data_IF_960610350264
#
_entry.id   IF_960610350264
#
_cell.length_a   1.000
_cell.length_b   1.000
_cell.length_c   1.000
_cell.angle_alpha   90.00
_cell.angle_beta   90.00
_cell.angle_gamma   90.00
#
_symmetry.space_group_name_H-M   'P 1'
#
loop_
_entity.id
_entity.type
_entity.pdbx_description
1 polymer ?
#
# COMPACT_ATOMS: atom_id res chain seq x y z
N UNK A 1 1.69 25.65 -22.54
CA UNK A 1 1.13 23.90 -23.16
C UNK A 1 0.60 23.33 -22.38
N UNK A 2 -0.27 23.56 -21.54
CA UNK A 2 -1.32 22.53 -20.66
C UNK A 2 -0.79 21.06 -21.39
N UNK A 3 0.32 20.15 -21.00
CA UNK A 3 -0.73 19.07 -21.50
C UNK A 3 -1.60 18.47 -21.18
N UNK A 4 -2.10 17.86 -22.43
CA UNK A 4 -3.77 17.10 -22.02
C UNK A 4 -3.74 15.77 -21.48
N UNK A 5 -4.54 15.83 -20.14
CA UNK A 5 -4.34 15.00 -19.20
C UNK A 5 -4.25 13.49 -19.71
N UNK A 6 -3.43 12.18 -19.64
CA UNK A 6 -3.30 11.02 -20.30
C UNK A 6 -3.66 10.40 -18.55
N UNK A 7 -4.67 9.56 -18.74
CA UNK A 7 -4.46 7.94 -17.70
C UNK A 7 -3.37 7.23 -18.19
N UNK A 8 -2.37 7.95 -17.46
CA UNK A 8 -0.93 6.46 -18.10
C UNK A 8 -0.27 7.27 -16.47
N UNK A 9 0.13 6.00 -16.41
CA UNK A 9 1.48 5.77 -14.69
C UNK A 9 2.70 5.34 -15.22
N UNK A 10 4.14 5.78 -15.21
CA UNK A 10 5.23 5.41 -15.14
C UNK A 10 5.79 4.95 -14.48
N UNK A 11 6.48 4.06 -14.35
CA UNK A 11 7.19 3.78 -13.52
C UNK A 11 9.08 3.19 -14.06
N UNK A 12 10.21 3.56 -13.22
CA UNK A 12 11.66 2.88 -13.66
C UNK A 12 11.94 1.79 -12.69
N UNK A 13 11.93 1.01 -12.83
CA UNK A 13 12.44 -0.02 -12.25
C UNK A 13 13.95 -0.40 -12.66
N UNK A 14 14.48 0.03 -11.64
CA UNK A 14 16.22 0.28 -11.58
C UNK A 14 16.30 -0.75 -11.62
N UNK A 15 17.97 -1.15 -12.62
CA UNK A 15 18.80 -2.30 -12.84
C UNK A 15 19.88 -2.23 -11.88
N UNK A 16 20.60 -3.50 -12.22
CA UNK A 16 21.99 -3.48 -11.61
C UNK A 16 22.55 -2.93 -12.53
N UNK A 17 23.62 -2.27 -11.85
CA UNK A 17 25.04 -2.03 -12.61
C UNK A 17 25.14 -3.16 -14.38
N UNK A 18 25.12 -2.12 -15.33
CA UNK A 18 25.17 -2.95 -16.16
C UNK A 18 23.82 -4.11 -17.26
N UNK A 19 22.93 -3.94 -16.37
CA UNK A 19 21.68 -4.28 -16.56
C UNK A 19 20.81 -3.67 -17.43
N UNK A 20 20.58 -2.64 -17.25
CA UNK A 20 19.49 -1.56 -17.34
C UNK A 20 18.63 -1.12 -16.63
N UNK A 21 18.15 -0.13 -17.37
CA UNK A 21 16.74 0.35 -16.51
C UNK A 21 15.46 -0.50 -16.99
N UNK A 22 14.70 -0.84 -16.68
CA UNK A 22 13.23 -1.36 -17.30
C UNK A 22 11.99 -0.10 -16.90
N UNK A 23 11.53 0.77 -18.20
CA UNK A 23 10.45 1.30 -17.97
C UNK A 23 9.18 0.01 -17.94
N UNK A 24 8.24 1.05 -17.20
CA UNK A 24 6.74 -0.28 -17.20
C UNK A 24 5.97 0.98 -17.01
N UNK A 25 4.62 1.62 -17.89
CA UNK A 25 3.73 2.07 -18.38
C UNK A 25 2.47 1.30 -18.01
N UNK A 26 1.67 1.67 -17.30
CA UNK A 26 -0.06 1.42 -17.21
C UNK A 26 -0.13 2.37 -17.96
N UNK A 27 -1.61 2.41 -18.57
CA UNK A 27 -2.19 2.85 -19.27
C UNK A 27 -3.87 2.71 -19.58
N UNK A 28 -4.75 3.58 -19.28
CA UNK A 28 -6.17 3.45 -19.61
C UNK A 28 -6.36 4.49 -20.88
N UNK A 29 -7.17 3.93 -22.10
CA UNK A 29 -7.53 4.69 -23.04
C UNK A 29 -8.79 4.78 -22.85
N UNK A 30 -9.97 5.39 -22.78
CA UNK A 30 -11.31 5.42 -22.78
C UNK A 30 -11.82 5.66 -24.36
N UNK A 31 -12.76 4.60 -24.67
CA UNK A 31 -13.28 4.32 -26.23
C UNK A 31 -13.57 5.05 -27.06
N UNK A 32 -14.15 6.61 -26.13
CA UNK A 32 -14.01 7.82 -26.64
C UNK A 32 -13.36 8.85 -26.74
N UNK A 33 -11.96 8.74 -26.44
CA UNK A 33 -11.17 9.73 -26.29
C UNK A 33 -10.77 9.98 -27.61
N UNK A 34 -10.37 11.29 -27.45
CA UNK A 34 -10.12 12.67 -28.29
C UNK A 34 -8.77 12.43 -29.24
N UNK A 35 -8.64 12.88 -30.31
CA UNK A 35 -7.35 12.86 -30.96
C UNK A 35 -6.07 13.76 -30.75
N UNK A 36 -6.42 14.18 -29.72
CA UNK A 36 -5.15 14.96 -29.17
C UNK A 36 -4.72 14.43 -27.78
N UNK A 37 -5.71 13.81 -27.16
CA UNK A 37 -5.10 13.06 -25.77
C UNK A 37 -4.52 11.50 -26.27
N UNK A 38 -5.07 10.86 -27.29
CA UNK A 38 -4.17 10.34 -28.26
C UNK A 38 -2.93 10.45 -28.87
N UNK A 39 -2.72 11.54 -29.01
CA UNK A 39 -1.60 11.95 -29.61
C UNK A 39 -0.38 12.42 -27.93
N UNK A 40 -0.87 12.76 -27.43
CA UNK A 40 -0.26 13.38 -26.28
C UNK A 40 0.64 11.46 -25.38
N UNK A 41 -0.64 10.38 -25.05
CA UNK A 41 -0.32 9.51 -24.74
C UNK A 41 1.09 8.93 -26.05
N UNK A 42 0.73 8.83 -27.20
CA UNK A 42 1.55 8.23 -28.40
C UNK A 42 3.08 8.87 -28.08
N UNK A 43 3.02 10.23 -27.70
CA UNK A 43 4.47 10.69 -27.09
C UNK A 43 4.81 10.37 -25.93
N UNK A 44 4.37 10.03 -25.20
CA UNK A 44 4.46 9.10 -24.17
C UNK A 44 5.43 8.05 -24.44
N UNK A 45 4.13 7.10 -24.96
CA UNK A 45 4.91 5.45 -25.71
C UNK A 45 5.80 5.73 -26.52
N UNK A 46 6.24 6.92 -27.19
CA UNK A 46 7.34 6.93 -27.88
C UNK A 46 8.75 7.05 -27.38
N UNK A 47 8.60 8.25 -26.55
CA UNK A 47 9.38 8.93 -25.60
C UNK A 47 10.17 7.76 -24.25
N UNK A 48 8.64 6.62 -23.90
CA UNK A 48 9.50 5.29 -23.10
C UNK A 48 10.09 4.44 -24.23
N UNK A 49 10.23 4.27 -25.16
CA UNK A 49 10.28 2.95 -26.24
C UNK A 49 11.42 3.56 -26.57
N UNK A 50 12.34 4.30 -26.46
CA UNK A 50 13.68 4.66 -26.43
C UNK A 50 14.44 3.87 -25.55
N UNK A 51 13.92 3.44 -24.30
CA UNK A 51 14.65 2.74 -23.16
C UNK A 51 14.92 1.47 -23.42
N UNK A 52 16.04 0.85 -22.63
CA UNK A 52 16.41 -0.09 -22.97
C UNK A 52 15.67 -1.70 -22.54
N UNK A 53 14.47 -1.48 -22.14
CA UNK A 53 13.80 -2.52 -21.94
C UNK A 53 12.34 -1.63 -21.59
N UNK A 54 10.89 -1.77 -21.96
CA UNK A 54 9.81 -1.22 -22.41
C UNK A 54 8.83 -2.20 -21.84
N UNK A 55 8.06 -2.14 -20.85
CA UNK A 55 6.89 -3.35 -20.73
C UNK A 55 5.84 -2.02 -20.91
N UNK A 56 4.69 -2.27 -21.76
CA UNK A 56 3.86 -1.11 -21.74
C UNK A 56 2.34 -2.48 -21.31
N UNK A 57 1.53 -1.86 -20.39
CA UNK A 57 0.09 -2.72 -20.42
C UNK A 57 -0.76 -2.04 -20.01
N UNK A 58 -2.35 -2.03 -20.05
CA UNK A 58 -3.13 -1.70 -20.06
C UNK A 58 -4.62 -1.54 -20.70
N UNK A 59 -6.05 -0.97 -20.63
CA UNK A 59 -6.95 -1.21 -21.64
C UNK A 59 -6.83 0.11 -22.67
N UNK A 60 -6.69 -0.15 -23.86
CA UNK A 60 -6.82 0.43 -25.03
C UNK A 60 -8.11 0.91 -26.11
N UNK A 61 -8.84 0.18 -25.54
CA UNK A 61 -10.24 0.19 -26.16
C UNK A 61 -10.31 0.33 -27.68
N UNK A 62 -9.21 -0.82 -28.29
CA UNK A 62 -9.12 -0.44 -29.93
C UNK A 62 -9.97 -1.98 -30.33
N UNK A 63 -10.90 -2.15 -30.48
CA UNK A 63 -11.76 -3.54 -30.72
C UNK A 63 -11.16 -4.16 -32.26
N UNK A 64 -11.02 -3.31 -33.19
CA UNK A 64 -11.20 -3.35 -34.08
C UNK A 64 -9.50 -3.57 -35.25
N UNK A 65 -8.38 -3.76 -33.80
CA UNK A 65 -7.19 -3.93 -34.24
C UNK A 65 -7.30 -5.70 -34.78
N UNK A 66 -7.01 -6.04 -35.99
CA UNK A 66 -6.52 -7.55 -36.09
C UNK A 66 -4.95 -7.19 -35.40
N UNK A 67 -4.20 -8.04 -34.67
CA UNK A 67 -2.45 -8.59 -34.66
C UNK A 67 -2.15 -9.36 -35.77
N UNK A 68 -3.32 -10.16 -35.92
CA UNK A 68 -2.50 -11.11 -37.01
C UNK A 68 -2.25 -10.61 -37.95
N UNK A 69 -3.12 -9.68 -38.65
CA UNK A 69 -2.97 -9.20 -40.27
C UNK A 69 -2.24 -7.71 -39.92
N UNK A 70 -1.88 -7.37 -38.96
CA UNK A 70 -1.67 -6.29 -38.43
C UNK A 70 -2.30 -4.67 -39.09
N UNK A 71 -3.37 -5.17 -39.13
CA UNK A 71 -4.34 -4.01 -39.55
C UNK A 71 -6.13 -3.46 -38.81
N UNK A 72 -6.14 -2.22 -38.95
CA UNK A 72 -7.62 -1.79 -38.06
C UNK A 72 -8.55 -0.97 -39.29
N UNK A 73 -9.89 -1.15 -38.94
CA UNK A 73 -10.59 -0.66 -39.49
C UNK A 73 -10.81 0.93 -39.31
N UNK A 74 -10.75 1.32 -38.34
CA UNK A 74 -11.23 3.14 -37.65
C UNK A 74 -9.83 3.33 -37.49
N UNK A 75 -10.13 4.81 -37.89
CA UNK A 75 -8.64 5.72 -38.21
C UNK A 75 -7.94 5.91 -36.86
N UNK A 76 -8.96 5.63 -35.64
CA UNK A 76 -8.05 5.80 -34.43
C UNK A 76 -7.27 4.81 -34.07
N UNK A 77 -7.63 3.51 -34.64
CA UNK A 77 -6.95 2.12 -34.15
C UNK A 77 -5.61 2.25 -35.16
N UNK A 78 -6.18 2.57 -36.22
CA UNK A 78 -4.72 2.57 -37.35
C UNK A 78 -3.72 3.55 -36.89
N UNK A 79 -4.14 4.43 -36.46
CA UNK A 79 -2.93 5.47 -35.63
C UNK A 79 -2.25 4.98 -34.54
N UNK A 80 -2.95 3.86 -33.70
CA UNK A 80 -2.43 3.51 -32.34
C UNK A 80 -1.55 2.72 -32.78
N UNK A 81 -1.94 1.65 -34.09
CA UNK A 81 -0.93 0.52 -34.62
C UNK A 81 0.07 0.72 -35.30
N UNK A 82 -0.45 2.34 -35.94
CA UNK A 82 1.19 3.05 -36.42
C UNK A 82 2.05 3.13 -35.44
N UNK A 83 1.39 3.91 -33.87
CA UNK A 83 2.58 4.61 -33.17
C UNK A 83 2.87 2.89 -32.52
N UNK A 84 2.40 2.01 -32.48
CA UNK A 84 3.09 0.42 -31.76
C UNK A 84 4.05 0.18 -33.28
N UNK A 85 3.71 0.10 -34.39
CA UNK A 85 5.02 -0.36 -34.92
C UNK A 85 6.23 0.95 -35.37
N UNK A 86 6.25 2.26 -35.45
CA UNK A 86 7.11 3.00 -35.70
C UNK A 86 7.82 2.99 -34.05
N UNK A 87 7.54 2.35 -33.17
CA UNK A 87 8.33 2.21 -31.94
C UNK A 87 8.78 0.55 -31.65
N UNK A 88 8.54 -0.07 -32.63
CA UNK A 88 9.02 -1.49 -32.60
C UNK A 88 8.54 -1.96 -31.24
N UNK A 89 7.20 -1.70 -31.09
CA UNK A 89 6.62 -2.19 -29.96
C UNK A 89 5.58 -3.88 -29.71
N UNK A 90 6.51 -4.77 -29.52
CA UNK A 90 5.76 -6.36 -29.93
C UNK A 90 4.47 -6.33 -28.78
N UNK A 91 2.74 -6.98 -29.36
CA UNK A 91 1.97 -7.48 -28.16
C UNK A 91 2.19 -8.72 -28.27
N UNK A 92 1.87 -9.25 -26.61
CA UNK A 92 2.33 -10.35 -26.49
C UNK A 92 1.28 -10.87 -25.69
N UNK A 93 0.12 -10.75 -25.71
CA UNK A 93 -1.17 -10.94 -25.17
C UNK A 93 -1.91 -12.03 -26.97
N UNK A 94 -2.04 -13.33 -26.91
CA UNK A 94 -2.66 -14.10 -27.79
C UNK A 94 -4.03 -14.14 -27.55
N UNK A 95 -4.81 -13.72 -26.38
CA UNK A 95 -6.07 -14.07 -26.59
C UNK A 95 -6.98 -12.68 -26.31
N UNK A 96 -8.29 -12.94 -27.21
CA UNK A 96 -9.19 -11.53 -26.35
C UNK A 96 -9.62 -11.35 -24.59
N UNK A 97 -9.55 -10.50 -24.45
CA UNK A 97 -9.51 -10.17 -23.25
C UNK A 97 -10.85 -9.58 -22.54
N UNK A 98 -11.96 -9.40 -23.68
CA UNK A 98 -12.81 -9.05 -23.24
C UNK A 98 -14.25 -9.71 -24.59
N UNK A 99 -14.58 -10.46 -23.91
CA UNK A 99 -15.76 -11.09 -24.91
C UNK A 99 -15.43 -11.00 -26.65
N UNK A 100 -14.50 -11.80 -26.83
CA UNK A 100 -13.67 -11.73 -27.91
C UNK A 100 -12.69 -11.04 -28.71
N UNK A 101 -12.39 -9.72 -28.13
CA UNK A 101 -11.94 -8.74 -28.37
C UNK A 101 -10.51 -8.50 -27.47
N UNK A 102 -9.72 -7.91 -28.27
CA UNK A 102 -8.06 -7.86 -27.50
C UNK A 102 -8.44 -6.78 -27.19
N UNK A 103 -8.72 -6.43 -26.06
CA UNK A 103 -8.35 -4.61 -25.74
C UNK A 103 -7.35 -4.47 -24.80
N UNK A 104 -7.10 -5.09 -23.57
CA UNK A 104 -5.96 -5.40 -23.04
C UNK A 104 -4.88 -5.69 -23.48
N UNK A 105 -3.92 -4.81 -23.72
CA UNK A 105 -2.56 -5.28 -23.96
C UNK A 105 -1.29 -5.27 -23.47
N UNK A 106 -0.08 -5.96 -23.68
CA UNK A 106 0.77 -5.95 -22.97
C UNK A 106 1.80 -5.77 -24.20
N UNK A 107 1.82 -4.57 -24.08
CA UNK A 107 3.46 -4.33 -25.41
C UNK A 107 4.54 -3.95 -24.86
N UNK A 108 5.73 -3.98 -25.55
CA UNK A 108 7.28 -4.72 -24.96
C UNK A 108 7.96 -4.77 -26.32
N UNK A 109 9.18 -3.26 -26.08
CA UNK A 109 10.65 -3.23 -27.25
C UNK A 109 11.03 -4.18 -26.92
N UNK A 110 11.14 -5.39 -26.61
CA UNK A 110 12.48 -5.94 -26.13
C UNK A 110 11.74 -7.67 -25.91
N UNK A 111 11.83 -8.57 -27.44
CA UNK A 111 11.64 -9.78 -27.39
C UNK A 111 12.45 -10.11 -26.01
N UNK A 112 11.53 -11.60 -25.24
CA UNK A 112 11.90 -12.17 -24.15
C UNK A 112 12.03 -11.61 -22.61
N UNK A 113 11.61 -10.37 -22.63
CA UNK A 113 11.35 -9.48 -21.76
C UNK A 113 10.24 -9.41 -20.56
N UNK A 114 8.96 -10.02 -21.50
CA UNK A 114 7.43 -10.36 -21.16
C UNK A 114 7.92 -11.96 -21.24
N UNK A 115 7.37 -12.48 -20.60
CA UNK A 115 6.90 -14.44 -20.44
C UNK A 115 5.99 -14.74 -19.34
N UNK A 116 5.18 -15.93 -19.65
CA UNK A 116 4.32 -17.10 -19.01
C UNK A 116 3.04 -15.70 -19.28
N UNK A 117 3.02 -15.43 -20.07
CA UNK A 117 1.50 -14.32 -20.61
C UNK A 117 0.23 -14.95 -20.01
N UNK A 118 -1.00 -14.80 -19.50
CA UNK A 118 -1.75 -15.98 -19.49
C UNK A 118 -3.24 -15.68 -19.16
N UNK A 119 -4.44 -15.66 -19.23
CA UNK A 119 -5.46 -15.13 -19.01
C UNK A 119 -5.85 -16.00 -17.49
N UNK A 120 -6.06 -15.43 -16.22
CA UNK A 120 -6.89 -15.58 -15.06
C UNK A 120 -8.02 -15.64 -14.63
N UNK A 121 -9.08 -15.46 -15.70
CA UNK A 121 -10.88 -15.54 -15.72
C UNK A 121 -10.83 -13.89 -15.01
N UNK A 122 -11.95 -13.23 -15.19
CA UNK A 122 -12.26 -12.13 -14.37
C UNK A 122 -12.02 -12.09 -12.93
N UNK A 123 -11.58 -10.61 -12.42
CA UNK A 123 -11.55 -9.97 -11.72
C UNK A 123 -12.83 -9.53 -10.80
N UNK A 124 -13.91 -10.37 -9.61
CA UNK A 124 -14.83 -9.85 -9.07
C UNK A 124 -16.01 -9.85 -10.64
N UNK A 125 -17.19 -8.86 -10.25
CA UNK A 125 -17.70 -8.93 -11.89
C UNK A 125 -17.17 -8.17 -13.38
N UNK A 126 -16.22 -7.98 -13.25
CA UNK A 126 -15.40 -7.27 -14.51
C UNK A 126 -16.15 -8.43 -15.59
N UNK A 127 -16.44 -7.60 -16.85
CA UNK A 127 -16.24 -8.44 -17.97
C UNK A 127 -14.82 -8.41 -18.55
N UNK A 128 -13.78 -7.71 -18.43
CA UNK A 128 -12.37 -8.00 -18.64
C UNK A 128 -12.07 -9.31 -17.62
N UNK A 129 -10.75 -10.04 -19.12
CA UNK A 129 -10.13 -10.96 -18.22
C UNK A 129 -8.76 -10.64 -17.48
N UNK A 130 -8.10 -10.92 -15.98
CA UNK A 130 -7.09 -10.93 -15.75
C UNK A 130 -5.87 -11.33 -16.70
N UNK A 131 -5.44 -10.52 -17.23
CA UNK A 131 -3.79 -10.58 -17.65
C UNK A 131 -2.87 -10.96 -16.67
N UNK A 132 -2.06 -12.20 -16.75
CA UNK A 132 -0.85 -12.66 -15.86
C UNK A 132 0.34 -12.89 -16.88
N UNK A 133 1.59 -12.13 -16.39
CA UNK A 133 2.24 -12.11 -16.81
C UNK A 133 3.58 -12.07 -16.44
N UNK A 134 4.71 -12.33 -16.17
CA UNK A 134 6.20 -12.46 -15.56
C UNK A 134 7.15 -10.89 -16.42
N UNK A 135 7.82 -10.58 -15.82
CA UNK A 135 8.72 -9.75 -16.23
C UNK A 135 9.86 -10.14 -16.30
N UNK A 136 11.01 -11.00 -17.41
CA UNK A 136 11.82 -11.89 -17.28
C UNK A 136 12.77 -11.12 -17.10
N UNK A 137 13.70 -11.37 -15.57
CA UNK A 137 14.88 -10.44 -15.50
C UNK A 137 15.77 -11.33 -14.21
N UNK A 138 16.78 -10.92 -14.51
CA UNK A 138 17.89 -11.89 -13.92
C UNK A 138 18.19 -10.73 -12.37
N UNK A 139 16.91 -11.10 -11.52
CA UNK A 139 16.82 -10.42 -10.17
C UNK A 139 17.47 -11.60 -9.32
N UNK A 140 18.81 -10.82 -8.02
CA UNK A 140 19.42 -11.38 -6.88
C UNK A 140 18.53 -10.80 -6.27
N UNK A 141 17.47 -11.16 -5.50
CA UNK A 141 15.90 -11.06 -4.79
C UNK A 141 17.27 -10.39 -3.55
N UNK A 142 17.09 -8.53 -3.22
CA UNK A 142 17.52 -8.61 -2.53
C UNK A 142 16.70 -8.42 -1.12
N UNK A 143 17.00 -9.37 -0.40
CA UNK A 143 16.35 -9.05 0.85
C UNK A 143 16.32 -7.76 1.58
N UNK A 144 14.81 -7.49 1.51
CA UNK A 144 14.76 -6.47 2.51
C UNK A 144 15.50 -6.66 3.66
N UNK A 145 16.56 -6.18 4.44
CA UNK A 145 17.00 -6.17 5.26
C UNK A 145 16.67 -4.92 6.57
N UNK A 146 15.20 -5.12 6.39
CA UNK A 146 14.62 -4.14 7.28
C UNK A 146 14.75 -5.07 8.53
N UNK A 147 15.75 -4.54 9.23
CA UNK A 147 15.37 -4.95 11.02
C UNK A 147 14.72 -4.34 11.79
N UNK A 148 13.62 -4.61 12.73
CA UNK A 148 12.69 -3.57 13.58
C UNK A 148 12.95 -4.19 15.20
N UNK A 149 12.92 -3.33 16.14
CA UNK A 149 12.73 -3.67 17.36
C UNK A 149 11.85 -5.06 17.61
N UNK A 150 11.72 -5.88 18.65
CA UNK A 150 11.31 -6.86 18.82
C UNK A 150 10.83 -6.31 20.38
N UNK A 151 10.34 -5.61 20.64
CA UNK A 151 9.50 -5.41 21.72
C UNK A 151 8.79 -6.37 22.64
N UNK A 152 8.06 -7.65 22.05
CA UNK A 152 7.86 -8.99 22.43
C UNK A 152 9.21 -9.24 23.41
N UNK A 153 10.35 -9.09 23.19
CA UNK A 153 11.10 -9.38 23.87
C UNK A 153 11.78 -8.81 24.71
N UNK A 154 11.92 -7.87 24.70
CA UNK A 154 12.24 -6.61 24.92
C UNK A 154 12.36 -6.70 26.74
N UNK A 155 13.78 -6.76 27.73
CA UNK A 155 13.89 -6.95 29.38
C UNK A 155 13.45 -5.36 29.70
N UNK A 156 12.38 -5.16 29.73
CA UNK A 156 11.39 -4.00 30.18
C UNK A 156 11.96 -4.00 32.20
N UNK A 157 12.22 -5.05 32.44
CA UNK A 157 13.48 -5.05 33.63
C UNK A 157 14.42 -4.43 33.91
N UNK A 158 15.22 -4.46 32.77
CA UNK A 158 16.44 -4.01 32.83
C UNK A 158 16.48 -2.81 32.00
N UNK A 159 15.97 -1.91 31.35
CA UNK A 159 15.39 -1.27 30.73
C UNK A 159 14.98 -0.17 31.67
N UNK A 160 13.86 -0.11 32.76
CA UNK A 160 13.73 0.30 33.63
C UNK A 160 15.28 0.36 34.68
N UNK A 161 15.95 -0.41 34.69
CA UNK A 161 17.01 -0.21 35.98
C UNK A 161 17.88 0.93 34.79
N UNK A 162 18.10 0.61 33.90
CA UNK A 162 19.40 1.11 32.74
C UNK A 162 18.74 2.78 33.23
N UNK A 163 17.28 3.33 33.07
CA UNK A 163 17.20 4.65 33.18
C UNK A 163 17.24 5.40 34.37
N UNK A 164 16.22 4.16 35.65
CA UNK A 164 16.45 4.33 36.81
C UNK A 164 18.28 4.85 37.32
N UNK A 165 19.04 3.80 37.09
CA UNK A 165 20.48 4.70 37.64
C UNK A 165 21.01 5.59 37.56
N UNK A 166 20.33 6.45 36.10
CA UNK A 166 20.82 7.98 35.58
C UNK A 166 20.26 8.89 36.51
N UNK A 167 21.80 9.54 37.23
CA UNK A 167 21.26 10.78 38.31
C UNK A 167 20.63 12.23 37.47
N UNK A 168 19.17 12.20 37.03
CA UNK A 168 18.94 12.76 35.98
C UNK A 168 18.48 14.23 36.68
N UNK A 169 18.95 14.60 38.11
CA UNK A 169 18.93 15.96 38.57
C UNK A 169 20.23 16.38 38.40
N UNK A 170 21.67 15.68 38.25
CA UNK A 170 22.98 16.43 37.48
C UNK A 170 23.09 16.36 36.21
N UNK A 171 22.17 15.43 35.34
CA UNK A 171 22.19 15.05 34.14
C UNK A 171 21.57 16.61 33.48
N UNK A 172 20.09 16.85 34.30
CA UNK A 172 19.74 17.85 33.41
C UNK A 172 19.72 19.55 34.52
N UNK A 173 20.58 19.20 35.52
CA UNK A 173 20.90 20.66 36.14
C UNK A 173 21.68 21.59 35.18
N UNK A 174 20.86 22.97 35.16
CA UNK A 174 21.37 24.15 34.40
C UNK A 174 21.43 24.16 32.69
N UNK A 175 20.21 22.99 32.35
CA UNK A 175 20.51 22.67 30.72
C UNK A 175 19.15 23.48 30.51
N UNK A 176 18.92 23.84 29.47
CA UNK A 176 17.63 24.36 28.80
C UNK A 176 16.71 23.16 28.35
N UNK A 177 15.51 23.09 28.10
CA UNK A 177 14.65 22.23 27.93
C UNK A 177 15.19 21.19 26.22
N UNK A 178 15.64 22.19 25.22
CA UNK A 178 15.77 21.31 23.88
C UNK A 178 17.44 20.43 24.18
N UNK A 179 18.32 20.65 25.55
CA UNK A 179 19.33 19.94 25.80
C UNK A 179 19.08 18.87 26.45
N UNK A 180 18.41 18.98 27.62
CA UNK A 180 17.59 18.29 28.58
C UNK A 180 16.94 17.06 27.81
N UNK A 181 16.07 17.38 26.60
CA UNK A 181 15.94 15.97 26.00
C UNK A 181 17.00 15.58 25.02
N UNK A 182 17.39 15.97 24.45
CA UNK A 182 18.89 15.22 23.77
C UNK A 182 19.38 14.23 24.77
N UNK A 183 19.62 15.22 25.98
CA UNK A 183 20.16 13.72 26.90
C UNK A 183 19.57 12.87 27.10
N UNK A 184 18.06 13.08 27.79
CA UNK A 184 17.10 11.90 27.72
C UNK A 184 17.18 10.80 26.75
N UNK A 185 16.55 11.58 25.29
CA UNK A 185 16.91 11.13 24.21
C UNK A 185 18.10 9.96 24.03
N UNK A 186 19.28 10.19 23.97
CA UNK A 186 20.74 9.74 23.83
C UNK A 186 20.53 8.40 25.12
N UNK A 187 20.01 8.54 26.39
CA UNK A 187 19.76 7.31 27.77
C UNK A 187 19.06 6.30 26.90
N UNK A 188 17.33 6.85 26.68
CA UNK A 188 17.04 6.11 26.05
C UNK A 188 17.16 5.29 25.08
N UNK A 189 17.67 5.71 24.13
CA UNK A 189 18.24 4.93 22.52
C UNK A 189 19.13 3.95 23.03
N UNK A 190 20.11 4.37 24.50
CA UNK A 190 21.30 3.35 24.42
C UNK A 190 20.51 2.56 25.23
N UNK A 191 19.34 2.60 25.93
CA UNK A 191 18.76 1.57 26.74
C UNK A 191 17.76 0.84 25.97
N UNK A 192 17.30 1.59 24.60
CA UNK A 192 16.88 0.61 23.73
C UNK A 192 17.37 -0.30 23.32
N UNK A 193 18.74 0.05 22.44
CA UNK A 193 19.57 -1.13 21.83
C UNK A 193 19.88 -1.84 22.20
N UNK A 194 20.12 -2.03 24.30
CA UNK A 194 20.61 -2.92 25.24
C UNK A 194 19.67 -3.98 25.58
N UNK A 195 18.28 -3.61 25.37
CA UNK A 195 17.50 -4.34 26.42
C UNK A 195 16.50 -4.84 25.11
N UNK A 196 16.27 -4.45 23.94
CA UNK A 196 15.22 -4.25 22.91
C UNK A 196 15.84 -5.33 21.41
N UNK A 197 16.07 -6.48 21.71
CA UNK A 197 16.51 -7.46 20.16
C UNK A 197 15.87 -7.00 19.45
N UNK A 198 16.96 -6.75 17.90
CA UNK A 198 16.37 -6.86 16.58
C UNK A 198 15.69 -7.67 16.00
N UNK A 199 14.57 -8.09 15.04
CA UNK A 199 14.29 -9.09 14.81
C UNK A 199 14.48 -8.54 13.14
N UNK A 200 14.64 -9.52 12.13
CA UNK A 200 14.26 -9.26 10.57
C UNK A 200 13.03 -9.42 10.54
N UNK A 201 12.43 -8.28 9.77
CA UNK A 201 11.05 -8.50 8.98
C UNK A 201 11.64 -9.50 7.71
N UNK A 202 11.15 -10.50 8.21
CA UNK A 202 10.68 -11.62 7.08
C UNK A 202 9.54 -11.23 6.34
N UNK A 203 10.44 -11.06 5.17
CA UNK A 203 9.65 -10.02 4.16
C UNK A 203 8.58 -10.77 4.17
N UNK A 204 7.02 -9.97 4.25
CA UNK A 204 5.50 -10.83 4.48
C UNK A 204 5.49 -11.66 4.10
N UNK A 205 5.67 -13.00 4.97
CA UNK A 205 5.08 -14.36 4.75
C UNK A 205 3.63 -13.80 4.13
N UNK A 206 3.33 -14.24 3.17
CA UNK A 206 2.19 -14.10 2.52
C UNK A 206 0.99 -15.30 2.79
N UNK A 207 0.99 -15.27 4.38
CA UNK A 207 0.49 -16.16 5.24
C UNK A 207 -1.08 -16.06 4.79
N UNK A 208 -1.53 -16.78 4.60
CA UNK A 208 -3.17 -16.58 3.82
C UNK A 208 -3.99 -15.95 4.89
N UNK A 209 -4.71 -14.91 4.56
CA UNK A 209 -5.29 -14.13 5.47
C UNK A 209 -5.83 -14.51 6.39
N UNK A 210 -6.61 -14.60 7.80
CA UNK A 210 -6.70 -15.13 9.01
C UNK A 210 -8.07 -15.24 8.43
N UNK A 211 -9.20 -15.08 7.66
CA UNK A 211 -9.82 -15.20 7.24
C UNK A 211 -10.21 -16.66 6.12
N UNK A 212 -9.10 -16.51 5.74
CA UNK A 212 -9.18 -17.87 4.64
C UNK A 212 -8.69 -19.22 5.21
N UNK A 213 -9.50 -20.14 5.89
CA UNK A 213 -9.84 -21.32 6.35
C UNK A 213 -9.24 -22.25 5.14
N UNK A 214 -9.38 -23.22 5.06
CA UNK A 214 -9.30 -24.75 3.90
C UNK A 214 -10.30 -24.78 3.49
N UNK A 215 -11.50 -24.52 3.53
CA UNK A 215 -12.96 -24.40 3.28
C UNK A 215 -13.01 -23.24 1.95
N UNK A 216 -13.02 -22.16 2.74
CA UNK A 216 -12.82 -21.17 1.61
C UNK A 216 -12.05 -21.38 0.63
N UNK A 217 -10.55 -21.89 0.90
CA UNK A 217 -9.57 -21.97 -0.15
C UNK A 217 -10.11 -23.31 -0.94
N UNK A 218 -10.79 -24.43 -0.92
CA UNK A 218 -11.64 -25.21 -1.55
C UNK A 218 -12.36 -24.63 -2.76
N UNK A 219 -13.08 -23.76 -1.99
CA UNK A 219 -13.98 -22.71 -2.81
C UNK A 219 -13.31 -22.01 -4.35
N UNK A 220 -12.01 -21.21 -3.30
CA UNK A 220 -11.75 -20.69 -4.45
C UNK A 220 -10.86 -21.34 -5.66
N UNK A 221 -10.41 -22.62 -5.19
CA UNK A 221 -9.71 -23.56 -6.32
C UNK A 221 -10.85 -24.21 -7.18
N UNK A 222 -12.02 -24.33 -6.69
CA UNK A 222 -13.33 -24.82 -7.12
C UNK A 222 -13.34 -24.20 -8.56
N UNK A 223 -13.39 -22.31 -7.82
CA UNK A 223 -13.86 -21.53 -9.02
C UNK A 223 -12.81 -21.45 -9.89
N UNK A 224 -11.01 -21.71 -10.13
CA UNK A 224 -10.43 -21.64 -11.10
C UNK A 224 -10.57 -23.02 -11.97
N UNK A 225 -10.60 -24.19 -11.16
CA UNK A 225 -11.35 -25.12 -12.28
C UNK A 225 -12.27 -25.07 -13.00
N UNK A 226 -13.47 -24.87 -12.24
CA UNK A 226 -14.77 -24.27 -13.47
C UNK A 226 -14.02 -23.47 -14.55
N UNK A 227 -13.66 -22.44 -14.46
CA UNK A 227 -12.44 -21.32 -15.15
C UNK A 227 -12.17 -22.49 -16.39
N UNK A 228 -11.16 -22.70 -16.07
CA UNK A 228 -10.43 -24.14 -16.87
C UNK A 228 -11.82 -25.00 -17.44
N UNK A 229 -12.48 -25.40 -17.40
CA UNK A 229 -13.13 -25.97 -17.86
C UNK A 229 -14.52 -25.27 -18.79
N UNK A 230 -14.59 -24.45 -18.04
CA UNK A 230 -15.17 -23.24 -19.52
C UNK A 230 -14.32 -22.86 -20.65
N UNK A 231 -13.13 -22.60 -20.15
CA UNK A 231 -12.53 -21.71 -21.49
C UNK A 231 -12.21 -23.01 -22.17
N UNK A 232 -12.23 -24.47 -21.70
CA UNK A 232 -12.25 -25.49 -22.35
C UNK A 232 -13.43 -26.13 -23.20
N UNK A 233 -14.18 -25.50 -23.19
CA UNK A 233 -15.95 -25.92 -23.47
C UNK A 233 -16.70 -27.12 -22.59
N UNK A 234 -15.60 -27.67 -21.65
CA UNK A 234 -16.68 -28.59 -20.70
C UNK A 234 -17.15 -27.94 -19.39
N UNK A 235 -17.46 -27.13 -19.30
CA UNK A 235 -18.61 -26.03 -17.92
C UNK A 235 -19.56 -25.28 -18.84
N UNK A 236 -20.61 -25.31 -19.05
CA UNK A 236 -21.34 -24.58 -19.20
C UNK A 236 -21.37 -22.95 -18.26
N UNK A 237 -21.75 -21.94 -18.91
CA UNK A 237 -21.66 -20.87 -18.96
C UNK A 237 -21.85 -20.61 -17.42
N UNK A 238 -23.30 -20.87 -17.36
CA UNK A 238 -24.24 -21.15 -15.93
C UNK A 238 -23.64 -21.36 -14.69
N UNK A 239 -23.41 -23.17 -14.98
CA UNK A 239 -22.34 -23.66 -13.82
C UNK A 239 -21.12 -22.69 -13.58
N UNK A 240 -20.11 -22.68 -14.31
CA UNK A 240 -19.15 -21.72 -14.10
C UNK A 240 -19.86 -20.17 -13.24
N UNK A 241 -20.76 -19.77 -13.79
CA UNK A 241 -21.04 -18.21 -12.87
C UNK A 241 -21.56 -18.85 -11.40
N UNK A 242 -22.41 -19.96 -11.14
CA UNK A 242 -22.85 -20.38 -9.95
C UNK A 242 -21.96 -20.47 -8.97
N UNK A 243 -20.52 -21.34 -9.93
CA UNK A 243 -19.61 -21.91 -8.90
C UNK A 243 -18.38 -20.00 -8.73
N UNK A 244 -19.03 -19.35 -9.15
CA UNK A 244 -17.60 -18.09 -8.68
C UNK A 244 -19.08 -17.08 -7.83
N UNK A 245 -20.40 -17.46 -8.18
CA UNK A 245 -21.08 -16.80 -7.15
C UNK A 245 -21.34 -17.25 -5.70
N UNK A 246 -20.86 -18.75 -5.66
CA UNK A 246 -20.88 -19.27 -4.26
C UNK A 246 -19.57 -19.34 -3.40
N UNK A 247 -18.51 -19.08 -4.51
CA UNK A 247 -17.23 -18.80 -4.23
C UNK A 247 -17.13 -17.15 -3.43
N UNK A 248 -17.69 -16.55 -4.21
CA UNK A 248 -17.73 -15.05 -3.84
C UNK A 248 -18.48 -14.73 -2.40
N UNK A 249 -19.75 -15.52 -2.12
CA UNK A 249 -20.64 -15.79 -0.87
C UNK A 249 -19.66 -16.35 -0.05
N UNK A 250 -18.42 -17.35 0.35
CA UNK A 250 -18.03 -18.00 0.79
C UNK A 250 -16.53 -16.78 1.35
N UNK A 251 -16.43 -16.34 0.35
CA UNK A 251 -15.02 -15.40 1.39
C UNK A 251 -15.99 -14.22 1.53
N UNK A 252 -17.49 -13.84 1.21
CA UNK A 252 -17.77 -12.50 2.06
C UNK A 252 -18.41 -12.88 3.64
N UNK A 253 -18.72 -13.79 3.84
CA UNK A 253 -19.07 -14.75 4.82
C UNK A 253 -17.79 -14.70 5.97
N UNK A 254 -16.57 -15.23 5.25
CA UNK A 254 -15.75 -15.74 6.21
C UNK A 254 -14.51 -14.53 6.63
N UNK A 255 -14.87 -13.25 5.55
CA UNK A 255 -14.67 -11.88 6.26
C UNK A 255 -15.63 -11.37 7.04
N UNK A 256 -16.86 -11.71 6.96
CA UNK A 256 -17.78 -11.14 7.92
C UNK A 256 -17.87 -11.74 9.20
N UNK A 257 -17.52 -13.17 9.31
CA UNK A 257 -17.47 -14.13 10.80
C UNK A 257 -16.19 -13.50 11.39
N UNK A 258 -15.23 -13.43 10.43
CA UNK A 258 -13.98 -12.51 10.88
C UNK A 258 -14.04 -11.20 11.70
N UNK A 259 -14.63 -10.76 11.22
CA UNK A 259 -14.97 -9.16 11.57
C UNK A 259 -15.38 -9.57 13.11
N UNK A 260 -16.83 -9.93 12.92
CA UNK A 260 -17.63 -10.27 14.35
C UNK A 260 -16.79 -11.08 15.33
N UNK A 261 -16.35 -12.23 14.70
CA UNK A 261 -15.36 -12.44 16.17
C UNK A 261 -14.44 -11.92 16.82
N UNK A 262 -13.75 -10.89 15.87
CA UNK A 262 -12.97 -9.91 16.48
C UNK A 262 -13.43 -8.32 16.92
N UNK A 263 -14.97 -8.25 16.97
CA UNK A 263 -15.66 -7.37 17.56
C UNK A 263 -16.48 -8.00 19.42
N UNK A 264 -16.77 -9.02 18.92
CA UNK A 264 -16.87 -9.92 20.11
C UNK A 264 -15.60 -9.90 21.55
N UNK A 265 -14.50 -10.51 20.46
CA UNK A 265 -13.53 -10.08 21.57
C UNK A 265 -12.55 -9.41 21.60
N UNK A 266 -13.27 -7.81 21.32
CA UNK A 266 -12.60 -6.01 21.82
C UNK A 266 -12.16 -6.31 23.33
N UNK A 267 -13.25 -6.74 24.27
CA UNK A 267 -12.91 -6.70 26.09
C UNK A 267 -11.88 -7.37 26.30
N UNK A 268 -11.11 -8.84 25.94
CA UNK A 268 -10.64 -9.82 26.02
C UNK A 268 -9.21 -9.97 25.84
N UNK A 269 -9.28 -8.66 23.84
CA UNK A 269 -8.28 -8.82 22.97
C UNK A 269 -8.04 -7.58 22.55
N UNK A 270 -8.43 -6.72 23.53
CA UNK A 270 -8.08 -4.93 22.78
C UNK A 270 -6.80 -5.06 21.76
N UNK A 271 -6.00 -5.35 21.66
CA UNK A 271 -4.44 -5.65 20.73
C UNK A 271 -4.67 -6.19 19.14
N UNK A 272 -5.82 -6.94 19.23
CA UNK A 272 -6.20 -7.40 18.09
C UNK A 272 -6.96 -6.72 17.46
N UNK A 273 -8.01 -6.10 17.77
CA UNK A 273 -8.69 -4.84 17.09
C UNK A 273 -8.12 -3.94 16.77
N UNK A 274 -7.29 -3.55 17.27
CA UNK A 274 -6.19 -2.13 17.14
C UNK A 274 -5.35 -2.47 16.14
N UNK A 275 -5.40 -3.65 15.84
CA UNK A 275 -4.16 -4.18 14.55
C UNK A 275 -5.21 -4.21 13.52
N UNK A 276 -6.13 -4.88 13.54
CA UNK A 276 -7.28 -4.94 12.55
C UNK A 276 -7.52 -3.51 11.82
N UNK A 277 -7.70 -2.31 12.95
CA UNK A 277 -8.60 -1.25 12.47
C UNK A 277 -7.27 -0.56 11.98
N UNK A 278 -5.82 -0.23 12.57
CA UNK A 278 -4.34 -0.20 11.53
C UNK A 278 -4.17 -1.18 10.83
N UNK A 279 -4.33 -2.10 10.45
CA UNK A 279 -4.33 -2.87 8.80
C UNK A 279 -5.39 -2.08 7.93
N UNK A 280 -6.25 -2.00 8.34
CA UNK A 280 -7.43 -1.63 7.32
C UNK A 280 -7.29 0.21 7.44
N UNK A 281 -6.84 0.92 7.66
CA UNK A 281 -6.41 2.27 7.52
C UNK A 281 -5.47 2.33 6.68
N UNK A 282 -6.43 3.28 5.93
CA UNK A 282 -5.14 3.51 4.33
C UNK A 282 -4.01 4.68 4.76
N UNK A 283 -4.36 5.40 5.03
CA UNK A 283 -3.43 6.46 5.78
C UNK A 283 -2.56 6.02 7.05
N UNK A 284 -1.81 6.13 7.45
CA UNK A 284 -1.15 6.62 8.87
C UNK A 284 -1.77 8.12 9.18
N UNK A 285 -2.49 8.24 10.21
CA UNK A 285 -2.52 9.58 10.38
C UNK A 285 -0.89 10.21 10.67
N UNK A 286 -1.07 10.81 10.35
CA UNK A 286 -0.34 12.02 10.51
C UNK A 286 -0.64 13.02 11.18
N UNK A 287 -0.46 13.58 12.03
CA UNK A 287 -0.80 15.00 12.49
C UNK A 287 -1.24 15.99 11.47
N UNK A 288 -2.84 16.43 11.74
CA UNK A 288 -3.50 16.78 10.61
C UNK A 288 -3.10 18.17 10.85
N UNK A 289 -3.33 18.92 9.91
CA UNK A 289 -2.74 21.06 9.68
C UNK A 289 -3.32 21.12 11.21
N UNK A 290 -2.72 21.76 12.01
CA UNK A 290 -3.36 22.86 12.82
C UNK A 290 -3.62 24.33 12.88
N UNK A 291 -4.05 24.83 13.14
CA UNK A 291 -4.20 26.15 13.35
C UNK A 291 -3.53 26.58 14.29
N UNK A 292 -2.37 27.84 13.88
CA UNK A 292 -1.77 28.46 14.40
C UNK A 292 -2.49 29.52 15.27
N UNK A 293 -1.99 30.33 16.39
CA UNK A 293 -2.77 31.53 17.26
C UNK A 293 -3.33 32.68 16.14
N UNK A 294 -2.86 33.03 15.13
CA UNK A 294 -3.23 33.54 14.06
C UNK A 294 -4.08 33.11 13.22
N UNK A 295 -4.50 31.80 13.32
CA UNK A 295 -6.08 31.11 12.86
C UNK A 295 -5.45 30.85 11.41
N UNK A 296 -4.18 30.83 10.92
CA UNK A 296 -3.33 29.87 9.47
C UNK A 296 -3.24 28.50 10.32
N UNK A 297 -3.50 28.02 8.91
CA UNK A 297 -3.16 26.55 8.78
C UNK A 297 -2.06 26.10 8.80
N UNK A 298 -1.74 25.24 9.66
CA UNK A 298 -0.10 25.14 9.61
C UNK A 298 0.01 23.39 8.87
N UNK A 299 0.48 23.25 7.88
CA UNK A 299 0.43 21.83 7.27
C UNK A 299 2.27 21.01 7.34
N UNK A 300 3.50 21.81 7.56
CA UNK A 300 4.66 21.59 7.80
C UNK A 300 4.59 20.76 9.35
N UNK A 301 5.21 19.81 8.97
CA UNK A 301 5.50 18.95 10.72
C UNK A 301 6.37 19.85 11.52
N UNK A 302 7.35 21.05 11.47
CA UNK A 302 8.26 21.67 12.50
C UNK A 302 7.32 22.59 12.70
N UNK A 303 6.46 23.11 11.90
CA UNK A 303 5.68 24.27 12.22
C UNK A 303 4.58 24.12 13.13
N UNK A 304 3.99 22.56 13.14
CA UNK A 304 2.95 21.68 13.95
C UNK A 304 3.41 21.58 15.45
N UNK A 305 4.41 21.30 15.24
CA UNK A 305 5.55 21.23 16.60
C UNK A 305 5.54 22.42 17.12
N UNK A 306 6.02 23.19 16.54
CA UNK A 306 5.87 24.85 17.31
C UNK A 306 4.45 25.34 17.92
N UNK A 307 3.61 25.14 17.09
CA UNK A 307 2.00 24.96 17.31
C UNK A 307 1.88 24.66 18.94
N UNK A 308 2.15 22.82 18.94
CA UNK A 308 1.52 22.69 19.98
C UNK A 308 2.44 23.08 20.87
N UNK A 309 4.24 23.34 20.83
CA UNK A 309 4.96 23.53 21.88
C UNK A 309 4.69 25.10 22.80
N UNK A 310 3.95 25.72 21.98
CA UNK A 310 3.37 27.09 22.01
C UNK A 310 2.23 26.91 23.34
N UNK A 311 1.23 26.51 22.50
CA UNK A 311 0.06 25.91 23.26
C UNK A 311 0.54 25.32 24.74
N UNK A 312 1.47 24.64 24.93
CA UNK A 312 1.77 23.95 25.72
C UNK A 312 2.55 24.68 27.03
N UNK A 313 3.36 25.67 26.24
CA UNK A 313 3.85 26.90 27.28
C UNK A 313 3.12 27.68 27.64
N UNK A 314 2.00 27.97 26.94
CA UNK A 314 0.58 28.76 27.49
C UNK A 314 -0.08 28.55 28.63
N UNK A 315 -0.43 27.05 28.54
CA UNK A 315 -0.92 26.16 29.89
C UNK A 315 -0.15 26.22 30.74
N UNK A 316 0.81 25.93 30.65
CA UNK A 316 2.17 25.97 31.70
C UNK A 316 1.79 26.21 32.77
N UNK A 317 0.98 26.27 34.03
CA UNK A 317 1.31 27.38 35.00
C UNK A 317 2.24 26.89 36.20
N UNK A 318 3.67 27.59 36.19
CA UNK A 318 4.51 27.58 36.96
C UNK A 318 4.19 27.16 38.60
N UNK A 319 3.67 26.48 39.10
CA UNK A 319 3.70 25.99 40.16
C UNK A 319 5.02 26.11 41.11
N UNK A 320 5.35 27.24 41.82
CA UNK A 320 6.28 27.01 42.29
C UNK A 320 7.10 26.08 43.19
N UNK A 321 8.94 25.42 43.03
CA UNK A 321 8.79 24.15 43.83
C UNK A 321 9.29 24.73 44.88
N UNK A 322 8.06 24.73 45.89
CA UNK A 322 8.34 24.85 47.27
C UNK A 322 7.03 23.99 47.99
N UNK A 323 6.52 22.66 47.29
CA UNK A 323 6.28 21.80 48.46
C UNK A 323 7.16 19.99 47.38
N UNK A 324 7.88 19.79 48.22
CA UNK A 324 8.33 18.50 47.99
C UNK A 324 7.33 17.63 48.60
N UNK A 325 6.81 17.19 47.22
CA UNK A 325 6.04 15.85 46.56
C UNK A 325 6.81 14.94 47.28
N UNK A 326 6.48 14.24 48.54
CA UNK A 326 6.73 13.25 48.52
C UNK A 326 6.09 12.03 47.91
N UNK A 327 6.89 10.98 47.56
CA UNK A 327 6.72 10.11 46.39
C UNK A 327 5.87 9.29 47.35
N UNK A 328 5.17 9.15 47.90
CA UNK A 328 4.29 7.98 48.62
C UNK A 328 3.86 6.82 47.73
N UNK A 329 4.80 5.28 47.85
CA UNK A 329 4.23 4.65 47.03
C UNK A 329 3.02 4.28 46.95
N UNK A 330 2.55 4.52 45.37
CA UNK A 330 0.89 4.35 44.95
C UNK A 330 1.16 3.18 44.63
N UNK A 331 0.67 1.89 45.41
CA UNK A 331 0.18 0.75 44.68
C UNK A 331 -1.33 0.71 43.84
N UNK A 332 -0.51 -0.16 42.64
CA UNK A 332 -1.27 0.15 41.46
C UNK A 332 -3.03 0.38 41.70
N UNK A 333 -3.20 1.63 41.09
CA UNK A 333 -4.75 1.63 41.10
C UNK A 333 -5.31 1.31 39.29
N UNK A 334 -6.19 0.22 39.11
CA UNK A 334 -6.86 0.28 37.86
C UNK A 334 -7.64 1.39 36.93
N UNK A 335 -7.45 1.65 36.23
CA UNK A 335 -7.79 2.58 35.44
C UNK A 335 -9.28 2.46 34.72
N UNK A 336 -9.96 1.52 35.67
CA UNK A 336 -11.14 1.14 34.51
C UNK A 336 -12.65 1.96 34.57
N UNK A 337 -12.35 3.13 35.45
CA UNK A 337 -13.94 3.53 36.10
C UNK A 337 -13.71 5.20 35.74
N UNK A 338 -13.03 5.92 34.95
CA UNK A 338 -13.01 7.00 34.85
C UNK A 338 -13.80 7.60 33.38
N UNK A 339 -15.06 8.39 33.90
CA UNK A 339 -15.37 8.79 32.43
C UNK A 339 -14.95 10.13 32.05
N UNK A 340 -14.48 10.41 30.74
CA UNK A 340 -13.87 11.59 30.12
C UNK A 340 -14.71 13.00 30.70
N UNK A 341 -14.45 14.01 30.98
CA UNK A 341 -15.07 15.36 31.36
C UNK A 341 -15.52 15.63 29.82
N UNK A 342 -17.10 16.05 29.78
CA UNK A 342 -17.57 16.56 28.77
C UNK A 342 -17.02 18.06 28.75
N UNK A 343 -17.04 18.03 27.40
CA UNK A 343 -16.33 19.52 26.89
C UNK A 343 -18.29 20.05 26.46
N UNK A 344 -18.08 21.48 26.70
CA UNK A 344 -19.82 21.82 26.20
C UNK A 344 -19.04 22.52 24.90
N UNK A 345 -20.67 22.03 24.05
CA UNK A 345 -20.49 23.14 22.38
C UNK A 345 -20.65 24.58 22.96
N UNK A 346 -19.75 25.25 22.74
CA UNK A 346 -20.41 26.59 22.15
C UNK A 346 -19.16 27.35 21.19
N UNK A 347 -18.85 27.73 20.78
CA UNK A 347 -18.92 28.65 19.70
C UNK A 347 -18.18 28.77 18.00
N UNK A 348 -18.86 29.15 17.09
CA UNK A 348 -19.13 29.11 15.84
C UNK A 348 -17.18 29.68 15.17
#
# INVERSE_FOLDING_TARGET
MDEEPTESLWVRVKGRAGAGDIIAGVCYRPPDQGDGADEALYRQIGAASCSQGLVLMGDFNHPDICWRDNAAECKQSRRFLECVNDNFLLQVTEEPTRRGAMLDLVLTNKGGLVGDVKLKGSLGCSDHEMVEFRILRAARRAHSKLTTLDFRRADIGLFRDLLGRIPWDKALEGRGAQDSWLIFKGHLLQAQERCIPTKRKSGKNTGRPAWMNKEVLGKVKQKKEAYRGWKQGQVAWEEYRETVQAARDQVRKAKALRELNLARDVKDNKKSSYRYVSEKRRTRENVGPLRNETGDLVTQDMEKAEVLNDFFASVFTGKSLSHTAQVTEGKGRDWENAEPPTVGEDQV
#
